data_IF_888551488342
#
_entry.id   IF_888551488342
#
_cell.length_a   1.000
_cell.length_b   1.000
_cell.length_c   1.000
_cell.angle_alpha   90.00
_cell.angle_beta   90.00
_cell.angle_gamma   90.00
#
_symmetry.space_group_name_H-M   'P 1'
#
loop_
_entity.id
_entity.type
_entity.pdbx_description
1 polymer ?
#
# COMPACT_ATOMS: atom_id res chain seq x y z
N UNK A 1 12.50 66.06 -45.84
CA UNK A 1 12.89 66.10 -44.04
C UNK A 1 11.66 65.24 -43.55
N UNK A 2 10.74 65.57 -43.14
CA UNK A 2 9.93 65.02 -42.76
C UNK A 2 9.21 63.37 -42.64
N UNK A 3 9.86 63.31 -43.82
CA UNK A 3 9.25 61.51 -43.98
C UNK A 3 10.41 60.87 -43.39
N UNK A 4 11.78 61.26 -43.31
CA UNK A 4 12.51 60.52 -42.59
C UNK A 4 12.76 60.40 -41.09
N UNK A 5 12.40 61.31 -40.34
CA UNK A 5 12.08 61.55 -39.20
C UNK A 5 10.86 61.05 -38.49
N UNK A 6 9.57 60.38 -39.32
CA UNK A 6 8.33 59.76 -39.21
C UNK A 6 8.86 58.38 -39.33
N UNK A 7 9.96 57.86 -39.77
CA UNK A 7 10.23 56.47 -40.48
C UNK A 7 11.05 56.05 -39.04
N UNK A 8 12.19 57.44 -38.58
CA UNK A 8 12.86 56.86 -37.28
C UNK A 8 12.01 56.56 -36.35
N UNK A 9 11.17 57.73 -36.16
CA UNK A 9 10.45 57.39 -34.49
C UNK A 9 9.52 56.23 -34.58
N UNK A 10 8.82 55.88 -35.71
CA UNK A 10 8.26 54.40 -36.19
C UNK A 10 9.27 53.19 -35.75
N UNK A 11 10.34 53.50 -36.13
CA UNK A 11 10.89 52.43 -35.70
C UNK A 11 11.40 52.15 -34.57
N UNK A 12 11.67 53.38 -33.66
CA UNK A 12 11.85 53.44 -32.05
C UNK A 12 10.56 53.08 -30.94
N UNK A 13 9.76 53.00 -32.39
CA UNK A 13 8.32 52.62 -30.77
C UNK A 13 7.81 50.97 -31.32
N UNK A 14 8.55 50.63 -32.15
CA UNK A 14 8.74 49.23 -32.87
C UNK A 14 9.71 48.41 -31.76
N UNK A 15 10.92 48.83 -31.68
CA UNK A 15 12.24 48.57 -30.90
C UNK A 15 11.59 48.39 -29.31
N UNK A 16 11.45 49.56 -29.17
CA UNK A 16 10.04 49.81 -27.38
C UNK A 16 9.51 48.79 -27.48
N UNK A 17 8.55 48.68 -28.34
CA UNK A 17 7.23 47.19 -27.85
C UNK A 17 7.78 46.01 -27.93
N UNK A 18 9.27 46.14 -28.84
CA UNK A 18 9.69 44.08 -28.91
C UNK A 18 10.30 44.00 -27.27
N UNK A 19 11.27 45.47 -26.91
CA UNK A 19 11.77 45.06 -25.87
C UNK A 19 10.91 45.37 -24.61
N UNK A 20 9.76 45.99 -24.44
CA UNK A 20 8.61 45.65 -23.26
C UNK A 20 8.09 44.29 -23.17
N UNK A 21 7.83 43.63 -24.75
CA UNK A 21 7.45 42.45 -24.82
C UNK A 21 8.46 41.17 -23.91
N UNK A 22 9.82 41.62 -24.80
CA UNK A 22 10.61 40.48 -23.99
C UNK A 22 10.49 40.82 -22.95
N UNK A 23 10.96 42.06 -21.82
CA UNK A 23 10.98 42.08 -20.45
C UNK A 23 9.90 41.22 -20.08
N UNK A 24 8.30 41.78 -20.46
CA UNK A 24 7.02 41.50 -19.97
C UNK A 24 6.97 39.36 -19.99
N UNK A 25 7.03 39.06 -21.05
CA UNK A 25 7.13 37.38 -20.63
C UNK A 25 8.33 37.46 -20.18
N UNK A 26 9.63 37.82 -20.13
CA UNK A 26 10.67 37.13 -18.82
C UNK A 26 10.65 37.44 -17.84
N UNK A 27 9.77 38.75 -16.95
CA UNK A 27 9.52 38.75 -15.91
C UNK A 27 8.35 37.92 -15.99
N UNK A 28 7.21 37.61 -16.20
CA UNK A 28 6.16 36.32 -16.20
C UNK A 28 6.46 35.12 -15.88
N UNK A 29 7.30 34.61 -16.93
CA UNK A 29 8.04 33.23 -16.97
C UNK A 29 9.04 33.20 -15.71
N UNK A 30 9.58 34.39 -15.10
CA UNK A 30 10.44 34.04 -14.37
C UNK A 30 9.85 34.32 -12.45
N UNK A 31 8.53 34.53 -12.37
CA UNK A 31 7.78 35.10 -11.61
C UNK A 31 7.33 33.65 -11.20
N UNK A 32 6.94 32.71 -12.54
CA UNK A 32 6.17 31.57 -12.53
C UNK A 32 7.58 30.41 -12.14
N UNK A 33 8.35 30.43 -12.65
CA UNK A 33 9.53 29.77 -12.22
C UNK A 33 10.20 30.17 -10.82
N UNK A 34 10.10 30.81 -10.16
CA UNK A 34 10.20 31.37 -8.83
C UNK A 34 9.65 30.92 -7.82
N UNK A 35 7.96 30.79 -8.31
CA UNK A 35 6.76 30.40 -7.51
C UNK A 35 6.44 28.72 -7.47
N UNK A 36 7.05 28.42 -8.61
CA UNK A 36 6.89 26.52 -8.74
C UNK A 36 8.92 26.07 -7.60
N UNK A 37 10.04 26.73 -8.12
CA UNK A 37 10.62 26.54 -7.37
C UNK A 37 10.70 26.68 -5.59
N UNK A 38 9.90 27.88 -5.34
CA UNK A 38 9.50 27.88 -4.10
C UNK A 38 8.71 26.95 -3.49
N UNK A 39 7.66 26.15 -4.22
CA UNK A 39 6.78 25.36 -4.00
C UNK A 39 7.02 23.91 -3.79
N UNK A 40 8.46 23.95 -4.88
CA UNK A 40 9.82 22.21 -4.94
C UNK A 40 10.25 22.28 -3.69
N UNK A 41 10.74 23.21 -3.53
CA UNK A 41 12.12 23.35 -2.33
C UNK A 41 11.08 22.72 -0.96
N UNK A 42 9.20 23.75 -1.20
CA UNK A 42 8.83 23.59 0.29
C UNK A 42 8.08 22.12 0.32
N UNK A 43 8.09 21.50 -0.79
CA UNK A 43 7.10 20.33 -0.90
C UNK A 43 8.38 18.92 -0.63
N UNK A 44 10.10 19.23 -0.83
CA UNK A 44 10.83 18.55 -0.08
C UNK A 44 11.04 18.14 1.32
N UNK A 45 10.36 19.43 1.62
CA UNK A 45 10.38 19.06 3.71
C UNK A 45 9.67 17.97 3.93
N UNK A 46 8.61 17.88 3.40
CA UNK A 46 7.26 17.04 3.71
C UNK A 46 7.81 15.97 3.38
N UNK A 47 6.94 14.87 4.05
CA UNK A 47 7.33 13.15 3.48
C UNK A 47 5.39 13.02 3.43
N UNK A 48 5.54 12.16 2.17
CA UNK A 48 4.23 11.67 2.07
C UNK A 48 3.73 9.88 2.24
N UNK A 49 2.41 9.68 2.48
CA UNK A 49 2.44 8.35 2.03
C UNK A 49 0.92 8.56 2.29
N UNK A 50 0.20 7.49 1.36
CA UNK A 50 -0.93 6.95 0.32
C UNK A 50 -1.34 8.02 -0.11
N UNK A 51 -0.83 9.77 -0.57
CA UNK A 51 -1.12 10.29 -1.05
C UNK A 51 -1.69 10.16 -2.52
N UNK A 52 -3.35 10.44 -3.09
CA UNK A 52 -3.88 10.50 -4.13
C UNK A 52 -4.65 8.89 -4.27
N UNK A 53 -3.87 7.64 -3.32
CA UNK A 53 -4.45 6.37 -3.37
C UNK A 53 -6.18 6.24 -3.21
N UNK A 54 -6.44 5.65 -3.39
CA UNK A 54 -8.05 5.33 -3.42
C UNK A 54 -8.65 3.95 -4.16
N UNK A 55 -9.55 3.45 -3.29
CA UNK A 55 -10.05 2.34 -3.86
C UNK A 55 -11.26 2.59 -5.10
N UNK A 56 -10.53 2.24 -6.52
CA UNK A 56 -11.56 1.95 -7.58
C UNK A 56 -12.15 1.49 -7.96
N UNK A 57 -12.16 0.10 -8.38
CA UNK A 57 -12.61 -1.10 -8.19
C UNK A 57 -12.60 -2.54 -7.10
N UNK A 58 -13.57 -3.64 -7.10
CA UNK A 58 -13.82 -4.33 -6.01
C UNK A 58 -14.76 -5.18 -6.38
N UNK A 59 -14.12 -6.54 -6.49
CA UNK A 59 -14.93 -7.75 -6.95
C UNK A 59 -14.75 -8.87 -5.85
N UNK A 60 -15.77 -9.54 -5.34
CA UNK A 60 -15.79 -10.46 -5.06
C UNK A 60 -15.05 -11.74 -5.59
N UNK A 61 -14.22 -12.54 -5.41
CA UNK A 61 -13.91 -13.19 -6.48
C UNK A 61 -15.05 -14.81 -6.00
N UNK A 62 -15.69 -15.92 -7.26
CA UNK A 62 -16.37 -16.72 -6.65
C UNK A 62 -16.29 -17.92 -7.66
N UNK A 63 -16.20 -18.60 -7.59
CA UNK A 63 -16.01 -20.30 -8.41
C UNK A 63 -14.71 -20.45 -8.24
N UNK A 64 -13.82 -20.31 -7.38
CA UNK A 64 -12.46 -21.17 -7.29
C UNK A 64 -12.73 -21.56 -5.72
N UNK A 65 -12.31 -22.77 -5.68
CA UNK A 65 -12.47 -24.01 -4.70
C UNK A 65 -11.43 -23.88 -3.93
N UNK A 66 -11.12 -22.41 -2.83
CA UNK A 66 -10.33 -22.07 -1.98
C UNK A 66 -10.40 -22.48 -0.99
N UNK A 67 -11.44 -22.56 -0.40
CA UNK A 67 -12.53 -22.60 0.94
C UNK A 67 -12.34 -21.17 1.91
N UNK A 68 -11.59 -20.10 1.20
CA UNK A 68 -11.35 -18.89 1.83
C UNK A 68 -11.96 -17.83 1.32
N UNK A 69 -12.68 -16.70 1.48
CA UNK A 69 -12.85 -15.58 0.77
C UNK A 69 -11.49 -14.64 -0.03
N UNK A 70 -11.98 -14.58 -1.22
CA UNK A 70 -10.81 -13.69 -2.32
C UNK A 70 -11.16 -12.40 -2.89
N UNK A 71 -10.91 -11.25 -2.81
CA UNK A 71 -11.37 -9.92 -3.54
C UNK A 71 -10.22 -9.56 -4.28
N UNK A 72 -10.60 -9.54 -5.55
CA UNK A 72 -9.97 -8.70 -6.55
C UNK A 72 -10.21 -7.28 -6.37
N UNK A 73 -8.95 -5.79 -5.98
CA UNK A 73 -9.35 -5.03 -5.90
C UNK A 73 -8.18 -4.51 -6.80
N UNK A 74 -8.48 -2.97 -7.10
CA UNK A 74 -8.44 -1.74 -8.09
C UNK A 74 -7.66 -0.48 -7.12
N UNK A 75 -7.26 0.30 -7.66
CA UNK A 75 -6.61 1.33 -6.99
C UNK A 75 -6.27 2.21 -7.75
N UNK A 76 -6.29 3.81 -7.68
CA UNK A 76 -6.42 4.71 -8.78
C UNK A 76 -4.40 5.22 -8.83
N UNK A 77 -4.09 5.26 -8.00
CA UNK A 77 -2.29 5.24 -8.01
C UNK A 77 -1.56 3.55 -7.92
N UNK A 78 -1.33 2.79 -8.49
CA UNK A 78 -0.99 1.13 -8.23
C UNK A 78 0.45 1.60 -8.86
N UNK A 79 1.16 2.47 -9.21
CA UNK A 79 2.56 2.78 -9.45
C UNK A 79 3.38 3.34 -8.60
N UNK A 80 4.54 2.53 -8.36
CA UNK A 80 5.79 2.44 -7.88
C UNK A 80 6.27 2.33 -6.65
N UNK A 81 5.31 2.30 -5.73
CA UNK A 81 5.62 2.18 -4.35
C UNK A 81 4.67 1.72 -3.32
N UNK A 82 3.81 0.52 -3.70
CA UNK A 82 3.31 -0.65 -2.90
C UNK A 82 3.77 -0.95 -2.15
N UNK A 83 3.94 -0.72 -0.73
CA UNK A 83 4.40 -1.12 0.74
C UNK A 83 3.17 -2.21 1.42
N UNK A 84 3.44 -3.35 0.96
CA UNK A 84 2.21 -4.26 1.77
C UNK A 84 1.80 -3.88 3.40
N UNK A 85 3.17 -2.57 4.10
CA UNK A 85 2.56 -1.54 5.42
C UNK A 85 2.12 -0.76 5.63
N UNK A 86 1.43 -0.44 4.17
CA UNK A 86 0.54 0.83 4.21
C UNK A 86 -0.43 0.50 4.24
N UNK A 87 -0.88 -0.69 3.98
CA UNK A 87 -2.54 -1.26 4.04
C UNK A 87 -2.84 -1.95 5.33
N UNK A 88 -3.86 -1.25 5.51
CA UNK A 88 -4.24 -2.35 6.93
C UNK A 88 -5.52 -3.29 6.99
N UNK A 89 -5.54 -4.53 7.07
CA UNK A 89 -6.98 -5.43 6.64
C UNK A 89 -7.24 -5.63 7.99
N UNK A 90 -8.39 -5.44 8.08
CA UNK A 90 -9.10 -6.11 9.55
C UNK A 90 -10.19 -6.78 8.60
N UNK A 91 -11.64 -7.35 9.84
CA UNK A 91 -12.55 -8.36 9.06
C UNK A 91 -13.68 -7.48 8.40
N UNK A 92 -13.66 -6.27 8.53
CA UNK A 92 -14.79 -5.77 7.85
C UNK A 92 -13.95 -4.35 6.84
N UNK A 93 -12.80 -3.62 7.58
CA UNK A 93 -12.61 -2.70 6.83
C UNK A 93 -11.20 -3.15 6.09
N UNK A 94 -10.88 -2.28 4.95
CA UNK A 94 -9.72 -1.63 4.34
C UNK A 94 -9.30 -0.21 4.77
N UNK A 95 -7.99 -0.06 4.89
CA UNK A 95 -7.81 0.92 5.38
C UNK A 95 -5.79 1.05 5.37
N UNK A 96 -6.34 2.78 5.03
CA UNK A 96 -4.40 3.07 4.58
C UNK A 96 -4.13 4.36 4.80
N UNK A 97 -3.04 4.89 5.10
CA UNK A 97 -2.50 6.21 5.56
C UNK A 97 -2.61 7.10 4.47
N UNK A 98 -3.14 8.78 4.35
CA UNK A 98 -3.30 9.68 3.26
C UNK A 98 -2.33 11.11 4.40
N UNK A 99 -1.26 10.84 4.18
CA UNK A 99 -0.71 11.55 4.98
C UNK A 99 0.73 12.73 4.28
N UNK A 100 0.75 13.78 5.16
CA UNK A 100 1.71 15.07 5.05
C UNK A 100 2.15 15.62 5.78
N UNK A 101 3.53 14.96 6.31
CA UNK A 101 3.86 15.30 7.24
C UNK A 101 5.27 16.03 7.32
N UNK A 102 5.65 17.04 8.11
CA UNK A 102 7.09 18.08 7.90
C UNK A 102 7.99 16.80 8.31
N UNK A 103 9.18 17.08 7.59
CA UNK A 103 10.56 16.32 8.12
C UNK A 103 11.32 16.99 9.49
N UNK A 104 11.32 17.96 9.88
CA UNK A 104 12.19 18.75 10.41
C UNK A 104 11.93 19.35 11.78
N UNK A 105 10.40 20.01 11.45
CA UNK A 105 9.59 20.83 12.56
C UNK A 105 8.85 19.93 13.68
N UNK A 106 9.27 19.04 14.71
CA UNK A 106 8.69 18.42 15.37
C UNK A 106 7.77 19.32 16.50
N UNK A 107 8.17 20.26 17.10
CA UNK A 107 7.59 21.17 18.27
C UNK A 107 6.87 22.47 17.87
N UNK A 108 6.49 22.72 16.21
CA UNK A 108 5.88 23.90 15.88
C UNK A 108 4.23 23.04 14.84
N UNK A 109 3.32 23.39 15.46
CA UNK A 109 1.88 23.68 14.91
C UNK A 109 1.78 24.13 12.95
N UNK A 110 2.17 22.96 12.03
CA UNK A 110 2.69 23.44 10.66
C UNK A 110 0.75 23.06 10.14
N UNK A 111 0.64 24.74 9.55
CA UNK A 111 -0.77 24.79 8.52
C UNK A 111 -0.66 23.38 7.45
N UNK A 112 0.35 23.13 6.81
CA UNK A 112 0.30 22.19 5.84
C UNK A 112 0.48 20.59 6.31
N UNK A 113 0.57 20.40 7.53
CA UNK A 113 0.82 19.00 7.83
C UNK A 113 -1.25 18.55 7.87
N UNK A 114 -1.19 17.26 7.39
CA UNK A 114 -2.40 16.71 7.16
C UNK A 114 -1.72 14.76 7.50
N UNK A 115 -2.97 14.59 8.99
CA UNK A 115 -2.77 12.83 8.23
C UNK A 115 -4.02 12.51 8.98
N UNK A 116 -4.52 11.43 7.91
CA UNK A 116 -5.75 10.54 7.98
C UNK A 116 -5.64 9.60 7.37
N UNK A 117 -6.17 8.90 8.44
CA UNK A 117 -6.72 7.26 8.05
C UNK A 117 -7.95 7.16 6.99
N UNK A 118 -7.51 7.05 5.98
CA UNK A 118 -9.28 6.33 4.80
C UNK A 118 -9.65 4.59 4.80
N UNK A 119 -10.29 4.62 5.11
CA UNK A 119 -10.95 3.35 5.11
C UNK A 119 -12.24 3.22 4.28
N UNK A 120 -12.38 2.14 4.23
CA UNK A 120 -13.51 1.44 3.17
C UNK A 120 -14.58 0.27 3.84
N UNK A 121 -15.51 0.15 3.42
CA UNK A 121 -16.05 -1.46 3.90
C UNK A 121 -15.99 -2.10 3.33
N UNK A 122 -15.19 -3.80 3.88
CA UNK A 122 -14.81 -4.80 2.70
C UNK A 122 -15.92 -5.28 2.06
N UNK A 123 -15.76 -5.45 0.75
CA UNK A 123 -17.05 -6.05 -0.13
C UNK A 123 -17.72 -5.31 -0.69
N UNK A 124 -17.80 -3.70 -0.57
CA UNK A 124 -19.44 -3.13 -0.12
C UNK A 124 -18.86 -1.30 -1.07
N UNK A 125 -18.02 -0.80 -0.26
CA UNK A 125 -17.57 0.42 -0.81
C UNK A 125 -16.59 1.15 -1.60
N UNK A 126 -16.28 1.84 -2.20
CA UNK A 126 -15.64 2.46 -3.78
C UNK A 126 -16.13 3.97 -3.71
N UNK A 127 -14.54 4.21 -4.48
CA UNK A 127 -14.23 5.79 -4.45
C UNK A 127 -13.71 6.18 -3.11
N UNK A 128 -13.70 7.52 -3.01
CA UNK A 128 -13.44 8.50 -1.74
C UNK A 128 -13.03 7.56 -0.44
N UNK A 129 -14.31 6.63 0.14
CA UNK A 129 -14.34 5.70 1.36
C UNK A 129 -14.49 6.90 2.29
N UNK A 130 -14.24 6.43 3.24
CA UNK A 130 -14.16 7.37 4.75
C UNK A 130 -12.88 7.73 4.73
N UNK A 131 -12.89 8.96 5.94
CA UNK A 131 -11.57 9.26 6.66
C UNK A 131 -11.79 10.03 7.71
N UNK A 132 -10.90 9.65 9.02
CA UNK A 132 -10.47 9.98 10.30
C UNK A 132 -9.55 10.95 9.97
N UNK A 133 -9.28 12.07 10.61
CA UNK A 133 -8.18 13.22 11.19
C UNK A 133 -7.66 12.76 12.67
N UNK A 134 -6.31 12.10 11.86
CA UNK A 134 -5.72 11.59 13.33
C UNK A 134 -4.90 12.66 13.31
N UNK A 135 -4.56 14.01 12.83
CA UNK A 135 -3.92 15.19 13.26
C UNK A 135 -4.65 15.68 14.05
N UNK A 136 -6.29 15.70 14.22
CA UNK A 136 -6.91 16.27 15.01
C UNK A 136 -7.17 15.96 16.24
N UNK A 137 -7.20 14.40 16.22
CA UNK A 137 -7.40 13.68 17.45
C UNK A 137 -6.47 13.98 18.08
N UNK A 138 -5.11 14.05 17.56
CA UNK A 138 -3.71 14.09 18.27
C UNK A 138 -3.70 15.51 19.23
N UNK A 139 -4.12 16.44 18.40
CA UNK A 139 -4.06 17.61 18.78
C UNK A 139 -5.18 18.27 19.52
N UNK A 140 -6.03 17.39 19.89
CA UNK A 140 -7.31 17.80 20.85
C UNK A 140 -6.40 16.47 21.88
N UNK A 141 -5.76 15.74 22.03
CA UNK A 141 -4.58 15.17 22.99
C UNK A 141 -3.53 15.67 23.52
N UNK A 142 -3.59 16.51 22.86
CA UNK A 142 -2.39 17.62 23.15
C UNK A 142 -0.78 17.72 22.54
N UNK A 143 -0.91 17.53 21.58
CA UNK A 143 -0.14 17.02 20.99
C UNK A 143 -0.12 18.20 19.39
N UNK A 144 1.46 18.78 19.39
CA UNK A 144 0.98 19.71 17.99
C UNK A 144 1.72 19.66 16.62
N UNK A 145 1.99 18.46 16.20
CA UNK A 145 2.21 17.64 15.28
C UNK A 145 2.65 16.47 15.57
N UNK A 146 2.50 15.39 14.55
CA UNK A 146 2.51 14.16 14.67
C UNK A 146 3.63 13.66 13.55
N UNK A 147 4.39 13.19 14.40
CA UNK A 147 5.41 12.09 13.50
C UNK A 147 5.13 10.71 13.42
N UNK A 148 4.04 9.93 12.83
CA UNK A 148 3.63 9.16 12.99
C UNK A 148 3.20 7.97 11.86
N UNK A 149 2.92 6.69 12.18
CA UNK A 149 2.67 5.69 11.29
C UNK A 149 1.51 5.03 11.48
N UNK A 150 0.69 4.48 10.59
CA UNK A 150 -0.18 3.55 10.75
C UNK A 150 0.09 2.13 10.30
N UNK A 151 0.11 1.42 11.33
CA UNK A 151 0.67 0.09 11.36
C UNK A 151 -0.68 -0.64 10.36
N UNK A 152 -0.01 -2.00 9.94
CA UNK A 152 -0.67 -2.81 8.94
C UNK A 152 -1.22 -3.61 9.75
N UNK A 153 -1.07 -3.83 10.56
CA UNK A 153 -2.00 -4.86 11.46
C UNK A 153 -3.18 -4.05 12.41
N UNK A 154 -4.65 -4.48 12.11
CA UNK A 154 -5.28 -4.09 12.85
C UNK A 154 -5.60 -4.84 14.15
N UNK A 155 -6.39 -4.41 14.91
CA UNK A 155 -6.82 -5.01 15.83
C UNK A 155 -8.82 -5.67 16.18
N UNK A 156 -8.86 -6.38 16.59
CA UNK A 156 -10.04 -6.24 17.03
C UNK A 156 -10.70 -6.38 19.05
N UNK A 157 -12.49 -5.97 19.02
CA UNK A 157 -12.75 -6.15 20.16
C UNK A 157 -13.77 -7.49 20.10
N UNK A 158 -13.79 -8.35 18.72
CA UNK A 158 -15.09 -9.19 18.44
C UNK A 158 -16.61 -8.75 18.39
N UNK A 159 -16.09 -7.26 17.68
CA UNK A 159 -17.59 -6.53 17.07
C UNK A 159 -16.93 -5.40 16.05
N UNK A 160 -15.77 -4.50 16.52
CA UNK A 160 -15.11 -3.53 15.36
C UNK A 160 -13.45 -3.61 15.34
N UNK A 161 -13.23 -3.19 14.10
CA UNK A 161 -12.09 -3.04 13.73
C UNK A 161 -11.51 -1.52 14.34
N UNK A 162 -9.90 -1.84 14.50
CA UNK A 162 -9.39 -0.63 14.96
C UNK A 162 -8.26 -0.80 14.28
N UNK A 163 -7.66 0.23 14.09
CA UNK A 163 -6.45 0.54 13.66
C UNK A 163 -5.12 1.67 14.37
N UNK A 164 -4.23 0.54 14.28
CA UNK A 164 -3.15 1.18 15.21
C UNK A 164 -2.06 2.44 14.33
N UNK A 165 -1.81 3.60 15.44
CA UNK A 165 -1.23 4.79 14.92
C UNK A 165 -0.08 4.71 16.25
N UNK A 166 1.11 4.74 15.67
CA UNK A 166 2.12 4.89 16.68
C UNK A 166 2.12 6.32 16.21
N UNK A 167 2.45 7.24 17.31
CA UNK A 167 2.57 8.46 17.74
C UNK A 167 3.89 8.66 17.87
N UNK A 168 4.72 10.07 17.92
CA UNK A 168 5.93 10.33 18.53
C UNK A 168 6.13 10.06 20.32
N UNK A 169 7.32 9.28 20.36
CA UNK A 169 7.45 8.42 21.56
C UNK A 169 7.34 7.52 21.80
N UNK A 170 6.83 6.57 20.80
CA UNK A 170 6.10 5.42 20.50
C UNK A 170 4.92 4.44 21.61
N UNK A 171 3.89 5.79 21.48
CA UNK A 171 2.66 5.58 22.13
C UNK A 171 1.58 5.21 21.04
N UNK A 172 1.13 3.83 21.04
CA UNK A 172 0.32 3.39 20.08
C UNK A 172 -0.96 4.00 20.68
N UNK A 173 -2.04 4.63 19.84
CA UNK A 173 -3.43 4.73 19.60
C UNK A 173 -3.90 3.62 18.50
N UNK A 174 -5.51 3.61 19.09
CA UNK A 174 -6.13 2.37 18.58
C UNK A 174 -7.73 2.58 18.55
N UNK A 175 -7.71 3.27 17.02
CA UNK A 175 -8.85 4.10 16.55
C UNK A 175 -9.79 3.14 15.61
N UNK A 176 -11.43 3.31 16.41
CA UNK A 176 -12.25 2.14 16.07
C UNK A 176 -12.76 2.55 14.98
N UNK A 177 -12.69 2.36 13.49
CA UNK A 177 -12.88 2.52 12.77
C UNK A 177 -14.43 3.21 11.95
N UNK A 178 -15.09 2.52 12.86
CA UNK A 178 -16.76 2.69 12.82
C UNK A 178 -17.40 3.68 13.76
N UNK A 179 -16.55 3.49 14.64
CA UNK A 179 -17.22 4.86 15.76
C UNK A 179 -16.35 5.79 15.77
N UNK A 180 -14.88 6.16 15.26
CA UNK A 180 -13.68 6.98 15.71
C UNK A 180 -13.41 7.11 16.72
N UNK A 181 -14.04 6.14 17.67
CA UNK A 181 -13.36 6.34 19.38
C UNK A 181 -11.96 6.40 19.01
N UNK A 182 -11.26 6.29 20.05
CA UNK A 182 -9.83 6.42 20.27
C UNK A 182 -9.25 5.93 21.64
N UNK A 183 -8.61 4.61 21.67
CA UNK A 183 -8.30 4.22 23.25
C UNK A 183 -6.83 3.69 23.13
N UNK A 184 -5.54 4.09 24.21
CA UNK A 184 -4.56 3.25 23.92
C UNK A 184 -4.41 2.31 24.57
N UNK A 185 -5.96 1.30 25.17
CA UNK A 185 -5.32 0.04 25.52
C UNK A 185 -5.64 -0.55 24.03
N UNK A 186 -4.89 -1.31 23.84
CA UNK A 186 -5.02 -2.84 22.63
C UNK A 186 -5.96 -3.33 22.85
N UNK A 187 -6.93 -3.87 21.28
CA UNK A 187 -7.80 -4.37 21.72
C UNK A 187 -7.08 -6.28 21.56
N UNK A 188 -8.01 -6.86 22.22
CA UNK A 188 -7.60 -8.66 22.45
C UNK A 188 -6.69 -9.31 21.01
N UNK A 189 -7.94 -8.97 20.33
CA UNK A 189 -7.61 -10.11 19.06
C UNK A 189 -6.59 -9.39 17.75
N UNK A 190 -5.27 -9.35 17.76
CA UNK A 190 -4.88 -9.15 16.39
C UNK A 190 -5.27 -9.33 14.86
N UNK A 191 -5.76 -9.10 13.82
CA UNK A 191 -6.15 -9.97 12.87
C UNK A 191 -4.97 -9.92 12.12
N UNK A 192 -4.94 -10.96 11.91
CA UNK A 192 -3.63 -11.92 10.49
C UNK A 192 -4.37 -12.57 9.54
N UNK A 193 -4.06 -12.12 8.99
CA UNK A 193 -4.32 -13.44 7.30
C UNK A 193 -3.10 -13.96 6.92
N UNK A 194 -3.48 -15.02 6.49
CA UNK A 194 -2.09 -16.07 5.58
C UNK A 194 -1.70 -17.18 7.03
N UNK A 195 -0.32 -17.79 7.23
CA UNK A 195 0.09 -18.24 8.26
C UNK A 195 -0.49 -18.55 9.34
N UNK A 196 -0.76 -18.85 10.09
CA UNK A 196 -0.59 -19.51 11.63
C UNK A 196 -0.73 -20.79 12.08
N UNK A 197 -0.17 -21.00 13.63
CA UNK A 197 0.42 -21.75 14.11
C UNK A 197 1.71 -22.29 14.07
N UNK A 198 1.64 -23.54 14.09
CA UNK A 198 3.00 -24.44 13.35
C UNK A 198 3.77 -23.56 11.99
N UNK A 199 2.65 -23.15 11.27
CA UNK A 199 3.05 -22.39 9.80
C UNK A 199 3.50 -20.71 9.97
N UNK A 200 3.48 -20.02 11.16
CA UNK A 200 3.65 -18.72 11.50
C UNK A 200 5.12 -18.52 10.97
N UNK A 201 6.07 -19.32 11.30
CA UNK A 201 7.37 -18.97 10.61
C UNK A 201 7.55 -19.23 9.33
N UNK A 202 6.94 -19.05 8.62
CA UNK A 202 7.24 -19.65 7.46
C UNK A 202 6.93 -17.87 6.72
N UNK A 203 8.02 -18.29 5.12
CA UNK A 203 8.02 -17.64 4.57
C UNK A 203 6.87 -17.93 3.10
N UNK A 204 6.69 -16.32 2.12
CA UNK A 204 5.91 -16.82 0.70
C UNK A 204 5.97 -17.95 0.14
N UNK A 205 5.32 -19.07 -0.22
CA UNK A 205 5.91 -20.25 -0.95
C UNK A 205 6.85 -19.52 -2.00
N UNK A 206 7.58 -20.49 -2.52
CA UNK A 206 8.37 -20.26 -3.57
C UNK A 206 7.80 -21.55 -4.63
N UNK A 207 7.88 -21.14 -5.67
CA UNK A 207 7.22 -22.24 -7.31
C UNK A 207 7.72 -22.23 -8.00
N UNK A 208 7.67 -23.14 -9.28
CA UNK A 208 8.19 -22.71 -10.47
C UNK A 208 7.29 -22.71 -11.69
N UNK A 209 6.61 -22.09 -12.43
CA UNK A 209 5.94 -22.30 -13.24
C UNK A 209 6.48 -22.31 -14.70
N UNK A 210 6.07 -22.31 -16.04
CA UNK A 210 6.97 -22.70 -17.51
C UNK A 210 7.14 -21.08 -17.46
N UNK A 211 6.69 -20.08 -17.31
CA UNK A 211 7.17 -19.02 -17.91
C UNK A 211 7.63 -18.40 -16.02
N UNK A 212 8.20 -18.82 -15.84
CA UNK A 212 8.59 -19.03 -14.07
C UNK A 212 9.25 -17.58 -14.05
N UNK A 213 10.30 -17.02 -14.79
CA UNK A 213 11.07 -15.49 -15.03
C UNK A 213 9.74 -14.55 -15.72
N UNK A 214 9.09 -14.53 -16.20
CA UNK A 214 8.31 -13.79 -16.27
C UNK A 214 7.15 -13.53 -15.13
N UNK A 215 6.39 -14.75 -14.83
CA UNK A 215 5.54 -14.65 -13.53
C UNK A 215 6.46 -14.10 -12.45
N UNK A 216 7.62 -14.14 -12.12
CA UNK A 216 8.37 -14.21 -10.45
C UNK A 216 8.32 -12.61 -10.94
N UNK A 217 8.80 -11.77 -12.03
CA UNK A 217 8.89 -10.34 -12.29
C UNK A 217 7.49 -9.75 -12.34
N UNK A 218 6.30 -10.62 -12.60
CA UNK A 218 5.46 -9.70 -12.61
C UNK A 218 4.26 -9.70 -11.17
N UNK A 219 4.33 -10.78 -11.21
CA UNK A 219 3.21 -11.48 -10.16
C UNK A 219 3.85 -11.72 -8.67
N UNK A 220 3.58 -10.39 -7.30
CA UNK A 220 3.98 -10.30 -6.44
C UNK A 220 3.02 -11.13 -5.50
N UNK A 221 4.20 -12.25 -4.76
CA UNK A 221 3.25 -12.84 -3.42
C UNK A 221 3.47 -12.45 -2.65
N UNK A 222 2.82 -11.95 -1.54
CA UNK A 222 2.88 -11.72 -0.08
C UNK A 222 2.41 -11.21 0.58
N UNK A 223 1.33 -12.42 1.08
CA UNK A 223 0.74 -12.39 2.30
C UNK A 223 -0.22 -11.78 3.27
N UNK A 224 -1.23 -10.77 3.40
CA UNK A 224 -2.72 -11.33 2.51
C UNK A 224 -2.51 -11.09 1.21
N UNK A 225 -1.46 -10.25 0.51
CA UNK A 225 -1.94 -9.58 -0.66
C UNK A 225 -1.06 -10.24 -2.02
N UNK A 226 -1.62 -10.31 -2.97
CA UNK A 226 -0.81 -10.88 -4.51
C UNK A 226 -0.87 -9.45 -5.31
N UNK A 227 -0.11 -9.21 -5.64
CA UNK A 227 -0.17 -8.21 -7.10
C UNK A 227 0.63 -8.50 -8.23
N UNK A 228 0.22 -7.85 -9.03
CA UNK A 228 0.36 -7.92 -10.76
C UNK A 228 0.68 -6.32 -10.51
N UNK A 229 1.98 -6.85 -11.78
CA UNK A 229 2.79 -5.31 -12.41
C UNK A 229 2.52 -5.43 -13.76
N UNK A 230 1.72 -4.68 -13.66
CA UNK A 230 1.35 -4.25 -15.59
C UNK A 230 2.55 -3.63 -16.24
N UNK A 231 2.83 -3.87 -17.41
CA UNK A 231 3.79 -2.80 -18.00
C UNK A 231 3.31 -1.72 -18.36
N UNK A 232 3.99 -0.38 -19.08
CA UNK A 232 3.59 0.44 -19.63
C UNK A 232 2.54 -0.16 -20.96
N UNK A 233 2.86 -1.04 -21.65
CA UNK A 233 2.33 -1.55 -22.96
C UNK A 233 0.94 -1.84 -22.34
N UNK A 234 0.48 -2.77 -21.12
CA UNK A 234 -0.69 -2.79 -20.91
C UNK A 234 -1.67 -2.22 -20.36
N UNK A 235 -0.68 -1.05 -19.82
CA UNK A 235 -1.70 -0.13 -19.02
C UNK A 235 -2.16 0.98 -20.69
N UNK A 236 -1.66 1.16 -21.91
CA UNK A 236 -2.21 1.49 -22.80
C UNK A 236 -2.84 1.09 -23.96
N UNK A 237 -3.37 -0.38 -24.01
CA UNK A 237 -4.08 -1.54 -24.87
C UNK A 237 -4.99 -2.08 -24.64
N UNK A 238 -5.82 -1.86 -25.11
CA UNK A 238 -7.34 -2.99 -24.64
C UNK A 238 -6.96 -3.66 -25.89
N UNK A 239 -5.98 -5.46 -25.61
CA UNK A 239 -6.27 -6.57 -26.18
C UNK A 239 -5.44 -6.89 -27.51
N UNK A 240 -4.33 -7.20 -27.74
CA UNK A 240 -4.27 -8.65 -28.90
C UNK A 240 -2.84 -9.42 -28.56
N UNK A 241 -2.96 -9.92 -27.67
CA UNK A 241 -1.59 -11.41 -28.12
C UNK A 241 -2.30 -12.12 -28.05
N UNK A 242 -1.78 -13.46 -28.68
CA UNK A 242 -2.39 -14.99 -28.09
C UNK A 242 -1.93 -15.10 -27.09
N UNK A 243 -2.42 -15.02 -26.13
CA UNK A 243 -1.78 -15.57 -24.93
C UNK A 243 -2.40 -16.98 -24.69
N UNK A 244 -1.82 -17.95 -23.91
CA UNK A 244 -1.81 -19.08 -23.19
C UNK A 244 -3.48 -18.63 -21.93
N UNK A 245 -4.53 -19.38 -22.54
CA UNK A 245 -5.45 -19.02 -21.16
C UNK A 245 -5.27 -19.17 -19.90
N UNK A 246 -5.17 -17.69 -19.55
CA UNK A 246 -4.91 -17.67 -18.25
C UNK A 246 -6.08 -18.28 -17.17
N UNK A 247 -5.61 -18.49 -15.79
CA UNK A 247 -6.79 -19.04 -15.02
C UNK A 247 -7.49 -17.84 -14.83
N UNK A 248 -8.86 -18.58 -14.39
CA UNK A 248 -9.51 -17.24 -14.32
C UNK A 248 -9.41 -16.22 -12.95
N UNK A 249 -8.29 -16.93 -12.02
CA UNK A 249 -7.31 -15.85 -10.52
C UNK A 249 -6.65 -15.08 -10.97
N UNK A 250 -5.98 -15.61 -12.23
CA UNK A 250 -4.61 -14.90 -13.00
C UNK A 250 -5.22 -13.58 -13.60
N UNK A 251 -6.43 -13.87 -14.74
CA UNK A 251 -7.35 -13.34 -15.30
C UNK A 251 -7.84 -11.78 -14.43
N UNK A 252 -8.58 -12.21 -13.21
CA UNK A 252 -8.80 -10.84 -12.37
C UNK A 252 -8.11 -10.05 -11.54
N UNK A 253 -6.89 -10.86 -11.31
CA UNK A 253 -5.31 -10.32 -10.78
C UNK A 253 -4.47 -9.48 -12.14
N UNK A 254 -4.42 -9.64 -12.85
CA UNK A 254 -4.04 -8.76 -14.66
C UNK A 254 -4.88 -8.02 -14.48
N UNK A 255 -6.35 -7.78 -14.62
CA UNK A 255 -7.26 -6.90 -14.67
C UNK A 255 -7.29 -6.12 -13.55
N UNK A 256 -7.29 -6.24 -12.14
CA UNK A 256 -7.82 -5.76 -10.79
C UNK A 256 -6.12 -5.04 -10.71
N UNK A 257 -5.01 -6.06 -10.68
CA UNK A 257 -4.03 -5.45 -9.84
C UNK A 257 -3.47 -6.36 -8.72
N UNK A 258 -4.17 -5.99 -8.19
CA UNK A 258 -4.43 -7.13 -7.06
C UNK A 258 -5.64 -7.99 -6.62
N UNK A 259 -5.08 -9.12 -5.53
CA UNK A 259 -5.92 -9.81 -4.64
C UNK A 259 -5.80 -9.75 -3.24
N UNK A 260 -6.40 -10.01 -3.12
CA UNK A 260 -6.83 -9.64 -1.43
C UNK A 260 -7.28 -11.18 -1.07
N UNK A 261 -6.79 -11.65 -0.10
CA UNK A 261 -6.52 -13.32 0.37
C UNK A 261 -7.21 -13.06 2.45
N UNK A 262 -8.46 -13.56 2.20
CA UNK A 262 -9.15 -13.32 3.49
C UNK A 262 -8.99 -14.80 4.29
N UNK A 263 -7.87 -15.12 4.48
CA UNK A 263 -7.52 -16.80 4.91
C UNK A 263 -6.69 -16.78 6.86
N UNK A 264 -6.94 -16.66 7.67
CA UNK A 264 -6.32 -16.72 8.87
C UNK A 264 -5.82 -17.96 9.17
N UNK A 265 -5.78 -19.06 8.74
CA UNK A 265 -5.33 -20.30 9.00
C UNK A 265 -4.74 -21.13 8.01
N UNK A 266 -3.99 -20.67 7.50
CA UNK A 266 -3.27 -20.88 6.03
C UNK A 266 -2.85 -22.15 6.15
N UNK A 267 -2.38 -23.19 5.59
CA UNK A 267 -1.70 -24.34 5.78
C UNK A 267 -0.90 -24.32 4.60
N UNK A 268 -0.34 -25.32 4.44
CA UNK A 268 0.69 -25.37 3.28
C UNK A 268 0.25 -25.68 1.86
N UNK A 269 -0.91 -26.92 2.15
CA UNK A 269 -1.96 -27.35 0.85
C UNK A 269 -2.24 -26.35 0.30
N UNK A 270 -3.52 -25.37 1.52
CA UNK A 270 -3.99 -24.28 1.14
C UNK A 270 -3.27 -23.39 -0.02
N UNK A 271 -1.73 -23.01 0.91
CA UNK A 271 -0.32 -22.18 -0.32
C UNK A 271 -0.73 -22.77 -1.61
N UNK A 272 -0.41 -23.91 -1.49
CA UNK A 272 -0.60 -24.37 -3.34
C UNK A 272 -1.75 -24.59 -3.44
N UNK A 273 -2.44 -24.96 -3.26
CA UNK A 273 -3.91 -25.29 -3.88
C UNK A 273 -4.25 -23.21 -4.15
N UNK A 274 -3.55 -22.74 -3.63
CA UNK A 274 -4.12 -21.55 -4.08
C UNK A 274 -3.27 -20.69 -5.22
N UNK A 275 -2.13 -21.02 -5.44
CA UNK A 275 -0.96 -20.82 -6.33
C UNK A 275 -1.39 -21.59 -7.42
N UNK A 276 -1.84 -22.38 -7.72
CA UNK A 276 -2.22 -23.56 -8.77
C UNK A 276 -3.69 -23.07 -8.86
N UNK A 277 -4.58 -22.21 -8.76
CA UNK A 277 -5.69 -21.87 -8.85
C UNK A 277 -5.30 -20.44 -9.56
N UNK A 278 -4.11 -19.79 -9.64
CA UNK A 278 -3.59 -18.62 -9.85
C UNK A 278 -2.30 -19.20 -11.65
N UNK A 279 -1.64 -20.61 -11.20
CA UNK A 279 -1.08 -21.11 -12.34
C UNK A 279 -1.27 -22.48 -11.82
N UNK A 280 -2.02 -23.15 -12.99
CA UNK A 280 -2.08 -24.45 -13.02
C UNK A 280 -1.05 -24.89 -13.24
N UNK A 281 -0.11 -25.14 -13.86
CA UNK A 281 1.74 -25.56 -14.16
C UNK A 281 2.13 -25.36 -12.95
N UNK A 282 1.99 -24.73 -11.78
CA UNK A 282 3.14 -24.50 -10.70
C UNK A 282 2.98 -25.78 -10.10
N UNK A 283 4.28 -25.82 -10.18
CA UNK A 283 5.14 -27.15 -9.30
C UNK A 283 6.36 -26.59 -8.38
N UNK A 284 7.05 -28.00 -7.97
CA UNK A 284 8.37 -27.53 -6.90
C UNK A 284 7.63 -26.28 -5.55
N UNK A 285 6.81 -26.98 -5.09
CA UNK A 285 6.94 -26.05 -3.89
C UNK A 285 7.60 -25.80 -2.66
N UNK A 286 8.02 -24.80 -2.41
CA UNK A 286 8.69 -24.82 -1.02
C UNK A 286 8.77 -23.72 -0.23
N UNK A 287 9.40 -24.04 1.20
CA UNK A 287 9.28 -22.82 1.79
C UNK A 287 10.38 -22.69 2.84
N UNK A 288 11.05 -21.38 3.38
CA UNK A 288 11.94 -21.14 4.02
C UNK A 288 11.13 -21.48 5.43
N UNK A 289 11.99 -22.00 6.54
CA UNK A 289 11.58 -21.81 7.79
C UNK A 289 12.49 -20.57 8.76
N UNK A 290 12.38 -19.55 9.14
CA UNK A 290 12.87 -18.76 9.84
C UNK A 290 13.08 -19.18 11.30
N UNK A 291 15.01 -18.98 11.60
CA UNK A 291 15.50 -18.94 12.51
C UNK A 291 15.66 -18.87 13.47
N UNK A 292 14.59 -18.06 13.75
CA UNK A 292 13.76 -17.74 15.57
C UNK A 292 12.60 -18.81 15.41
N UNK A 293 12.36 -19.64 14.63
CA UNK A 293 11.54 -21.06 14.63
C UNK A 293 12.11 -22.49 14.85
N UNK A 294 12.88 -22.21 13.99
CA UNK A 294 13.77 -23.77 14.03
C UNK A 294 14.52 -24.15 15.36
N UNK A 295 14.42 -25.40 15.25
CA UNK A 295 15.44 -26.06 16.53
C UNK A 295 17.23 -25.84 17.07
N UNK A 296 17.70 -26.24 15.65
CA UNK A 296 19.17 -25.50 16.02
C UNK A 296 19.36 -23.43 15.73
N UNK A 297 18.44 -22.81 15.51
CA UNK A 297 18.48 -21.31 15.25
C UNK A 297 19.16 -21.50 14.04
N UNK A 298 18.75 -22.11 12.69
CA UNK A 298 19.48 -21.85 11.27
C UNK A 298 17.93 -22.02 10.49
N UNK A 299 18.06 -21.22 9.70
CA UNK A 299 16.89 -21.17 8.66
C UNK A 299 16.96 -22.01 7.84
N UNK A 300 15.87 -22.92 7.75
CA UNK A 300 15.66 -24.54 7.05
C UNK A 300 14.84 -24.11 5.83
N UNK A 301 14.98 -24.93 4.28
CA UNK A 301 13.98 -24.75 3.55
C UNK A 301 13.29 -26.38 3.60
N UNK A 302 12.12 -26.12 3.46
CA UNK A 302 11.39 -27.44 3.51
C UNK A 302 10.28 -27.32 2.25
N UNK A 303 9.75 -28.52 1.95
CA UNK A 303 8.90 -28.76 0.86
C UNK A 303 7.73 -29.46 1.28
N UNK A 304 7.32 -29.91 2.69
CA UNK A 304 6.07 -30.78 3.16
C UNK A 304 6.41 -30.48 4.60
N UNK A 305 4.82 -31.18 4.71
CA UNK A 305 4.16 -30.69 6.63
C UNK A 305 5.57 -31.38 7.55
N UNK A 306 6.06 -32.77 7.43
CA UNK A 306 6.51 -33.81 7.66
C UNK A 306 8.11 -32.77 8.09
N UNK A 307 8.58 -32.39 7.43
CA UNK A 307 9.98 -32.10 6.84
C UNK A 307 10.20 -30.49 8.16
N UNK A 308 8.59 -29.66 8.54
CA UNK A 308 8.46 -28.46 8.89
C UNK A 308 8.38 -29.17 10.40
N UNK A 309 7.58 -30.66 10.85
CA UNK A 309 7.81 -30.91 12.10
C UNK A 309 8.89 -31.34 12.62
N UNK A 310 9.64 -32.11 11.84
CA UNK A 310 11.38 -31.78 11.89
C UNK A 310 12.35 -31.18 12.49
N UNK A 311 11.94 -29.95 11.72
CA UNK A 311 12.68 -28.31 11.85
C UNK A 311 11.96 -27.51 12.76
N UNK A 312 10.73 -27.59 13.26
CA UNK A 312 10.43 -26.64 13.63
C UNK A 312 10.18 -26.74 15.58
N UNK A 313 10.67 -25.59 16.53
CA UNK A 313 10.46 -25.83 17.85
C UNK A 313 8.89 -25.41 18.29
N UNK A 314 8.51 -26.28 18.21
CA UNK A 314 7.17 -25.98 18.78
C UNK A 314 6.69 -24.82 19.75
N UNK A 315 7.43 -24.95 20.84
CA UNK A 315 7.18 -24.02 22.06
C UNK A 315 7.28 -23.02 21.75
N UNK A 316 8.30 -22.35 20.71
CA UNK A 316 8.70 -20.89 20.47
C UNK A 316 7.85 -20.37 19.96
N UNK A 317 6.92 -20.93 18.78
CA UNK A 317 5.97 -20.39 18.33
C UNK A 317 4.54 -20.68 18.99
N UNK A 318 4.47 -21.02 19.92
CA UNK A 318 3.43 -21.03 21.28
C UNK A 318 3.88 -19.97 22.46
N UNK A 319 4.72 -19.71 22.53
CA UNK A 319 5.24 -18.72 23.76
C UNK A 319 4.68 -17.20 22.46
N UNK A 320 4.83 -16.93 21.37
CA UNK A 320 4.41 -15.66 21.27
C UNK A 320 2.78 -15.65 20.94
N UNK A 321 2.12 -17.03 21.06
CA UNK A 321 0.81 -16.97 20.77
C UNK A 321 0.05 -16.50 22.53
N UNK A 322 1.32 -16.64 23.78
CA UNK A 322 0.71 -16.14 25.43
C UNK A 322 0.97 -15.32 25.22
N UNK A 323 2.03 -14.46 24.56
CA UNK A 323 2.55 -12.68 25.10
C UNK A 323 1.23 -12.07 24.09
N UNK A 324 0.51 -12.73 23.57
CA UNK A 324 -0.37 -11.70 22.39
C UNK A 324 -2.01 -12.24 22.55
N UNK A 325 -2.05 -12.75 24.02
CA UNK A 325 -3.38 -13.02 24.88
C UNK A 325 -3.26 -11.69 26.39
#
# INVERSE_FOLDING_TARGET
MKKLENFSWKIWHLYALVSVTIFMIGGICSFFYLKEAGYVVNERNYTYVGKGQRLTNFKKVEGVDVGFPILAISFKEDGYTWRSYQYAVGHRYLAFQDSKLGKTKLNKKDPEEYFKIRYYLLGEEKGEGHTIDILKIAEEMGYKTIKGEMQSTMYSDGKDDYVEVILQGRESLFINLRTQKVTKKRPKEAIRYGYKGIYKGLSNPEFYTGNFWEDENRTKVSWPWVQYNKTDEEQSITNNSEEKEDSKLLSLLKNYGFLLILEEDRTLSNSQSLLQELFPDATNFGWSVDEDYTKDGKSTYIENREELYQVIQQEKVEREHKDEE
#
